data_IF_912483166966
#
_entry.id   IF_912483166966
#
_cell.length_a   1.000
_cell.length_b   1.000
_cell.length_c   1.000
_cell.angle_alpha   90.00
_cell.angle_beta   90.00
_cell.angle_gamma   90.00
#
_symmetry.space_group_name_H-M   'P 1'
#
loop_
_entity.id
_entity.type
_entity.pdbx_description
1 polymer ?
#
# COMPACT_ATOMS: atom_id res chain seq x y z
N UNK A 1 -5.67 11.36 -19.29
CA UNK A 1 -5.97 10.37 -18.69
C UNK A 1 -5.29 9.09 -19.68
N UNK A 2 -4.48 8.09 -19.19
CA UNK A 2 -3.90 7.09 -20.08
C UNK A 2 -5.38 5.86 -20.18
N UNK A 3 -6.03 5.95 -21.31
CA UNK A 3 -7.22 4.96 -21.38
C UNK A 3 -6.77 3.57 -21.76
N UNK A 4 -6.70 2.50 -20.86
CA UNK A 4 -5.89 1.37 -21.11
C UNK A 4 -7.51 0.80 -20.69
N UNK A 5 -7.85 -0.46 -21.47
CA UNK A 5 -8.64 -1.14 -21.73
C UNK A 5 -8.86 -2.19 -19.91
N UNK A 6 -10.05 -2.13 -19.67
CA UNK A 6 -10.60 -2.95 -18.38
C UNK A 6 -9.97 -4.50 -18.84
N UNK A 7 -9.70 -4.95 -17.75
CA UNK A 7 -9.21 -4.53 -16.56
C UNK A 7 -7.75 -4.26 -16.58
N UNK A 8 -7.46 -3.16 -15.93
CA UNK A 8 -6.28 -2.57 -15.77
C UNK A 8 -5.17 -3.65 -15.06
N UNK A 9 -4.10 -4.09 -15.89
CA UNK A 9 -3.05 -5.18 -15.74
C UNK A 9 -1.86 -4.11 -14.83
N UNK A 10 -1.61 -4.56 -13.20
CA UNK A 10 -0.64 -3.83 -12.65
C UNK A 10 0.80 -4.97 -12.17
N UNK A 11 1.79 -5.07 -12.55
CA UNK A 11 2.71 -5.52 -12.13
C UNK A 11 2.36 -6.30 -10.96
N UNK A 12 3.10 -7.45 -10.79
CA UNK A 12 3.17 -8.05 -9.25
C UNK A 12 4.58 -7.49 -8.59
N UNK A 13 4.38 -6.82 -7.42
CA UNK A 13 5.28 -6.06 -6.76
C UNK A 13 6.00 -6.86 -5.26
N UNK A 14 4.51 -7.96 -5.12
CA UNK A 14 4.75 -8.50 -3.34
C UNK A 14 4.66 -9.38 -3.38
N UNK A 15 4.51 -10.54 -4.05
CA UNK A 15 4.91 -12.36 -3.99
C UNK A 15 6.15 -13.06 -5.15
N UNK A 16 6.36 -14.03 -5.15
CA UNK A 16 7.71 -14.27 -6.09
C UNK A 16 8.86 -14.02 -5.80
N UNK A 17 9.01 -13.80 -4.60
CA UNK A 17 10.12 -13.00 -3.89
C UNK A 17 10.49 -11.80 -4.52
N UNK A 18 9.47 -11.04 -5.04
CA UNK A 18 9.79 -9.93 -5.74
C UNK A 18 10.05 -8.27 -4.58
N UNK A 19 8.93 -8.49 -3.28
CA UNK A 19 9.37 -7.88 -2.63
C UNK A 19 10.26 -7.29 -2.15
N UNK A 20 11.46 -8.40 -1.50
CA UNK A 20 12.70 -8.13 -1.22
C UNK A 20 13.66 -7.67 -1.90
N UNK A 21 13.68 -7.48 -3.14
CA UNK A 21 14.09 -7.07 -3.96
C UNK A 21 13.76 -5.57 -4.09
N UNK A 22 12.27 -4.48 -4.20
CA UNK A 22 12.29 -3.92 -3.71
C UNK A 22 12.39 -2.75 -2.61
N UNK A 23 12.33 -3.65 -1.43
CA UNK A 23 12.93 -2.70 -0.37
C UNK A 23 14.57 -2.88 -0.56
N UNK A 24 15.07 -3.75 -0.85
CA UNK A 24 16.72 -3.65 -0.92
C UNK A 24 17.26 -2.27 -2.11
N UNK A 25 16.25 -2.41 -2.50
CA UNK A 25 16.85 -1.43 -4.01
C UNK A 25 16.35 0.08 -3.52
N UNK A 26 15.47 0.24 -2.62
CA UNK A 26 14.81 1.39 -1.60
C UNK A 26 15.86 1.76 -0.80
N UNK A 27 16.82 1.27 -0.38
CA UNK A 27 17.95 1.53 -0.03
C UNK A 27 17.46 2.26 1.49
N UNK A 28 16.51 1.85 1.81
CA UNK A 28 16.06 2.60 3.04
C UNK A 28 16.80 2.78 4.54
N UNK A 29 17.98 2.27 4.87
CA UNK A 29 19.23 2.03 5.73
C UNK A 29 20.12 3.00 5.21
N UNK A 30 19.96 4.12 4.31
CA UNK A 30 20.84 5.29 4.02
C UNK A 30 20.14 6.26 3.73
N UNK A 31 19.03 6.51 3.76
CA UNK A 31 17.92 7.32 3.70
C UNK A 31 17.55 8.26 5.00
N UNK A 32 17.98 9.03 4.72
CA UNK A 32 17.62 10.47 6.03
C UNK A 32 16.10 10.39 6.67
N UNK A 33 16.57 9.97 7.85
CA UNK A 33 15.42 9.36 8.94
C UNK A 33 14.09 10.46 8.51
N UNK A 34 14.68 11.66 8.89
CA UNK A 34 13.48 12.88 9.17
C UNK A 34 12.37 13.02 7.69
N UNK A 35 13.25 12.98 6.92
CA UNK A 35 12.78 12.64 5.56
C UNK A 35 11.87 11.20 5.02
N UNK A 36 12.19 10.56 5.45
CA UNK A 36 11.57 8.94 5.68
C UNK A 36 10.12 8.91 6.21
N UNK A 37 10.29 9.86 7.40
CA UNK A 37 8.93 9.91 8.29
C UNK A 37 7.99 10.71 7.89
N UNK A 38 8.60 11.81 7.51
CA UNK A 38 7.87 12.70 6.87
C UNK A 38 7.19 12.60 5.58
N UNK A 39 8.07 11.65 4.43
CA UNK A 39 7.22 10.87 3.34
C UNK A 39 6.54 9.86 3.58
N UNK A 40 6.68 9.42 4.98
CA UNK A 40 5.18 8.39 5.75
C UNK A 40 3.98 8.92 5.91
N UNK A 41 4.34 10.13 7.14
CA UNK A 41 3.60 11.01 7.56
C UNK A 41 2.64 11.42 6.33
N UNK A 42 3.36 12.59 5.36
CA UNK A 42 2.49 12.94 4.19
C UNK A 42 1.41 11.78 3.54
N UNK A 43 2.10 11.03 3.18
CA UNK A 43 1.84 9.68 2.33
C UNK A 43 0.40 9.06 2.93
N UNK A 44 0.29 8.75 3.97
CA UNK A 44 -0.60 8.27 4.89
C UNK A 44 -1.82 9.29 4.66
N UNK A 45 -1.78 10.65 4.93
CA UNK A 45 -2.34 11.58 5.37
C UNK A 45 -2.91 11.92 3.53
N UNK A 46 -2.55 11.88 2.64
CA UNK A 46 -2.73 12.03 1.59
C UNK A 46 -3.92 10.72 1.09
N UNK A 47 -3.33 9.88 1.26
CA UNK A 47 -4.11 8.16 1.30
C UNK A 47 -5.38 8.45 1.81
N UNK A 48 -5.26 8.72 3.38
CA UNK A 48 -6.58 9.21 3.98
C UNK A 48 -7.84 10.60 3.23
N UNK A 49 -7.17 11.30 2.75
CA UNK A 49 -8.00 12.49 2.30
C UNK A 49 -8.14 11.49 0.82
N UNK A 50 -7.71 10.66 -0.20
CA UNK A 50 -8.16 9.93 -1.31
C UNK A 50 -8.82 9.15 -0.95
N UNK A 51 -9.03 8.32 0.26
CA UNK A 51 -10.26 7.61 0.48
C UNK A 51 -11.45 8.31 0.97
N UNK A 52 -11.25 9.36 1.30
CA UNK A 52 -12.72 10.47 1.77
C UNK A 52 -13.25 10.46 0.87
N UNK A 53 -12.64 11.19 -0.38
CA UNK A 53 -13.06 11.65 -1.64
C UNK A 53 -13.83 10.74 -2.80
N UNK A 54 -13.11 9.03 -2.17
CA UNK A 54 -13.89 7.88 -3.16
C UNK A 54 -15.43 8.31 -3.55
N UNK A 55 -15.24 8.13 -5.18
CA UNK A 55 -16.65 7.71 -5.62
C UNK A 55 -17.53 6.42 -4.67
N UNK A 56 -18.25 6.61 -3.96
CA UNK A 56 -18.98 5.43 -3.42
C UNK A 56 -19.48 4.62 -4.42
N UNK A 57 -20.08 5.16 -5.51
CA UNK A 57 -20.80 3.93 -6.11
C UNK A 57 -19.48 2.99 -6.92
N UNK A 58 -18.48 3.35 -6.69
CA UNK A 58 -17.23 2.77 -7.16
C UNK A 58 -16.66 1.44 -6.32
N UNK A 59 -17.38 1.53 -5.16
CA UNK A 59 -16.75 0.38 -4.02
C UNK A 59 -16.44 -0.74 -4.42
N UNK A 60 -17.68 -1.68 -5.49
CA UNK A 60 -17.32 -2.97 -6.13
C UNK A 60 -16.74 -3.13 -6.96
N UNK A 61 -15.81 -1.96 -7.59
CA UNK A 61 -15.00 -2.00 -8.19
C UNK A 61 -13.42 -3.09 -7.98
N UNK A 62 -12.85 -3.68 -8.33
CA UNK A 62 -11.80 -4.94 -7.80
C UNK A 62 -10.59 -4.43 -8.58
N UNK A 63 -9.72 -4.61 -7.56
CA UNK A 63 -8.37 -4.78 -8.11
C UNK A 63 -8.55 -6.85 -8.24
N UNK A 64 -7.89 -7.77 -8.92
CA UNK A 64 -7.42 -8.86 -9.27
C UNK A 64 -6.14 -9.07 -9.07
N UNK A 65 -5.98 -9.64 -7.88
CA UNK A 65 -3.72 -9.64 -7.39
C UNK A 65 -3.60 -10.80 -8.28
N UNK A 66 -1.84 -10.42 -7.93
CA UNK A 66 -1.24 -11.55 -8.87
C UNK A 66 -1.20 -12.80 -8.67
N UNK A 67 -1.59 -13.35 -7.29
CA UNK A 67 -2.55 -14.33 -7.32
C UNK A 67 -4.00 -14.96 -7.71
N UNK A 68 -4.26 -13.99 -8.57
CA UNK A 68 -5.80 -14.09 -8.98
C UNK A 68 -7.09 -13.89 -7.59
N UNK A 69 -6.77 -13.27 -6.55
CA UNK A 69 -7.63 -12.84 -5.65
C UNK A 69 -8.20 -11.60 -6.52
N UNK A 70 -9.65 -11.29 -5.84
CA UNK A 70 -10.49 -10.85 -6.55
C UNK A 70 -10.98 -10.01 -4.96
N UNK A 71 -10.12 -8.39 -4.92
CA UNK A 71 -10.28 -7.68 -3.67
C UNK A 71 -10.83 -6.84 -4.14
N UNK A 72 -12.32 -6.13 -3.58
CA UNK A 72 -12.50 -4.77 -4.12
C UNK A 72 -12.08 -3.53 -3.03
N UNK A 73 -12.34 -2.15 -3.73
CA UNK A 73 -12.02 -1.17 -3.46
C UNK A 73 -12.53 -1.32 -1.77
N UNK A 74 -13.60 -1.13 -1.48
CA UNK A 74 -14.27 -1.58 0.05
C UNK A 74 -13.20 -2.33 0.81
N UNK A 75 -12.79 -3.42 0.65
CA UNK A 75 -11.92 -4.18 0.97
C UNK A 75 -10.49 -3.28 1.34
N UNK A 76 -10.17 -2.92 0.14
CA UNK A 76 -8.60 -2.29 0.53
C UNK A 76 -9.02 -1.10 1.44
N UNK A 77 -9.86 -0.12 1.19
CA UNK A 77 -10.01 0.86 1.90
C UNK A 77 -10.27 0.69 3.88
N UNK A 78 -10.97 -1.01 4.17
CA UNK A 78 -11.33 -0.72 5.04
C UNK A 78 -9.93 -1.38 5.79
N UNK A 79 -9.48 -2.13 4.95
CA UNK A 79 -7.99 -2.82 5.13
C UNK A 79 -6.41 -2.31 5.67
N UNK A 80 -6.96 -0.92 4.68
CA UNK A 80 -5.10 0.28 5.01
C UNK A 80 -5.32 0.05 6.37
N UNK A 81 -5.80 0.79 7.08
CA UNK A 81 -5.51 1.04 8.88
C UNK A 81 -5.38 -0.42 9.66
N UNK A 82 -5.97 -1.26 9.37
CA UNK A 82 -5.41 -2.25 9.78
C UNK A 82 -3.93 -2.91 9.74
N UNK A 83 -3.84 -2.96 8.08
CA UNK A 83 -2.17 -3.23 7.93
C UNK A 83 -1.18 -1.78 8.07
N UNK A 84 -1.53 -0.90 8.46
CA UNK A 84 -0.58 -0.12 9.16
C UNK A 84 -0.21 -0.36 10.23
N UNK A 85 -1.56 -0.56 11.07
CA UNK A 85 -1.14 -0.94 12.87
C UNK A 85 -0.57 -1.92 12.42
N UNK A 86 -0.47 -3.41 12.04
CA UNK A 86 0.33 -4.57 11.87
C UNK A 86 1.34 -3.98 11.82
N UNK A 87 2.60 -3.05 10.34
CA UNK A 87 3.85 -2.96 10.70
C UNK A 87 3.86 -1.99 11.92
N UNK A 88 3.06 -1.15 12.41
CA UNK A 88 3.57 -0.55 13.47
C UNK A 88 3.37 -1.27 14.70
N UNK A 89 2.91 -2.39 15.06
CA UNK A 89 3.03 -3.27 15.95
C UNK A 89 4.30 -4.14 15.79
N UNK A 90 4.76 -4.48 14.52
CA UNK A 90 6.30 -5.12 14.56
C UNK A 90 7.12 -4.42 14.93
N UNK A 91 7.28 -2.98 14.30
CA UNK A 91 8.09 -2.17 14.96
C UNK A 91 8.69 -1.94 16.19
N UNK A 92 7.18 -1.69 16.86
CA UNK A 92 7.21 -1.83 18.53
C UNK A 92 7.68 -2.61 19.01
N UNK A 93 6.96 -3.98 18.65
CA UNK A 93 7.78 -5.49 19.38
C UNK A 93 9.51 -5.42 18.33
N UNK A 94 9.89 -5.12 17.98
CA UNK A 94 11.28 -4.88 17.95
C UNK A 94 12.03 -3.91 18.13
N UNK A 95 11.72 -2.89 18.79
CA UNK A 95 11.89 -1.60 20.03
C UNK A 95 12.24 -2.50 21.12
N UNK A 96 11.06 -3.43 22.01
CA UNK A 96 11.07 -3.99 23.11
C UNK A 96 11.85 -5.04 23.01
N UNK A 97 12.66 -5.73 22.19
CA UNK A 97 13.66 -6.68 22.40
C UNK A 97 15.09 -6.22 22.88
#
# INVERSE_FOLDING_TARGET
MQYQKSPLIFPDYANLGVNDIWIKIQNYNNYEWDDLIHLLKYTTLHVAHVIQNVDRSKLQHQWISALNERITLEEMIVDYPRHFKLHYDEIVDLIAQ
#
